data_IF_997283647580
#
_entry.id   IF_997283647580
#
_cell.length_a   1.000
_cell.length_b   1.000
_cell.length_c   1.000
_cell.angle_alpha   90.00
_cell.angle_beta   90.00
_cell.angle_gamma   90.00
#
_symmetry.space_group_name_H-M   'P 1'
#
loop_
_entity.id
_entity.type
_entity.pdbx_description
1 polymer ?
#
# COMPACT_ATOMS: atom_id res chain seq x y z
N UNK A 1 11.19 -7.69 -37.36
CA UNK A 1 12.33 -9.03 -36.90
C UNK A 1 11.67 -9.03 -35.49
N UNK A 2 11.15 -10.10 -35.13
CA UNK A 2 10.95 -10.61 -33.56
C UNK A 2 12.31 -10.94 -32.63
N UNK A 3 12.20 -10.41 -31.43
CA UNK A 3 12.91 -10.77 -30.29
C UNK A 3 12.71 -11.95 -29.80
N UNK A 4 13.73 -12.91 -28.93
CA UNK A 4 13.47 -13.56 -27.98
C UNK A 4 12.06 -13.07 -26.65
N UNK A 5 11.73 -13.89 -26.06
CA UNK A 5 11.20 -13.31 -24.93
C UNK A 5 11.90 -12.79 -23.81
N UNK A 6 11.41 -12.38 -22.69
CA UNK A 6 12.70 -11.29 -21.60
C UNK A 6 12.27 -12.71 -20.45
N UNK A 7 10.62 -13.20 -20.48
CA UNK A 7 10.88 -13.65 -19.06
C UNK A 7 11.07 -13.09 -17.90
N UNK A 8 10.65 -12.06 -17.88
CA UNK A 8 10.98 -10.98 -16.44
C UNK A 8 10.71 -11.73 -15.49
N UNK A 9 11.41 -12.09 -14.03
CA UNK A 9 11.07 -13.15 -13.03
C UNK A 9 11.18 -11.87 -11.33
N UNK A 10 11.03 -12.41 -10.89
CA UNK A 10 10.64 -11.04 -9.35
C UNK A 10 12.35 -11.75 -8.81
N UNK A 11 13.45 -10.41 -8.84
CA UNK A 11 14.27 -10.70 -8.12
C UNK A 11 15.25 -9.21 -8.48
N UNK A 12 16.52 -9.31 -7.94
CA UNK A 12 17.12 -8.21 -8.05
C UNK A 12 17.50 -7.37 -9.48
N UNK A 13 16.87 -6.20 -9.53
CA UNK A 13 16.75 -5.25 -11.08
C UNK A 13 17.68 -5.84 -11.84
N UNK A 14 17.72 -6.25 -12.69
CA UNK A 14 18.49 -6.21 -14.31
C UNK A 14 17.84 -5.66 -15.19
N UNK A 15 18.49 -5.12 -16.10
CA UNK A 15 17.66 -4.31 -16.96
C UNK A 15 18.52 -4.03 -18.15
N UNK A 16 18.75 -5.02 -19.35
CA UNK A 16 19.05 -4.78 -20.61
C UNK A 16 18.72 -3.86 -21.59
N UNK A 17 19.23 -2.67 -22.11
CA UNK A 17 19.42 -1.67 -22.90
C UNK A 17 19.02 -2.30 -24.16
N UNK A 18 18.11 -2.58 -24.99
CA UNK A 18 18.14 -2.95 -26.46
C UNK A 18 17.83 -2.28 -27.41
N UNK A 19 18.66 -1.61 -28.80
CA UNK A 19 18.28 -0.55 -29.42
C UNK A 19 17.49 -1.34 -30.62
N UNK A 20 16.30 -0.40 -30.86
CA UNK A 20 15.66 -0.96 -31.56
C UNK A 20 15.87 -0.42 -33.29
N UNK A 21 15.06 -0.80 -34.18
CA UNK A 21 15.23 0.38 -35.91
C UNK A 21 14.47 1.82 -35.72
N UNK A 22 15.71 2.52 -36.12
CA UNK A 22 15.24 3.79 -36.16
C UNK A 22 16.34 4.07 -35.03
N UNK A 23 16.66 3.60 -34.25
CA UNK A 23 17.66 4.07 -33.00
C UNK A 23 17.20 4.36 -31.96
N UNK A 24 16.01 4.64 -31.39
CA UNK A 24 15.58 4.21 -30.43
C UNK A 24 15.59 2.97 -29.20
N UNK A 25 15.62 3.60 -28.17
CA UNK A 25 16.10 2.31 -27.13
C UNK A 25 14.87 1.76 -26.46
N UNK A 26 15.40 0.22 -26.26
CA UNK A 26 13.77 -0.32 -25.30
C UNK A 26 14.15 -1.03 -23.87
N UNK A 27 14.01 -0.88 -23.21
CA UNK A 27 14.32 -1.60 -21.39
C UNK A 27 13.85 -2.42 -21.38
N UNK A 28 14.53 -3.51 -21.40
CA UNK A 28 13.99 -5.22 -21.18
C UNK A 28 14.46 -5.65 -19.93
N UNK A 29 13.56 -5.75 -19.16
CA UNK A 29 13.87 -6.63 -17.31
C UNK A 29 13.96 -7.51 -17.09
N UNK A 30 14.98 -7.97 -17.36
CA UNK A 30 15.04 -9.66 -16.59
C UNK A 30 15.00 -9.75 -15.37
N UNK A 31 14.82 -9.12 -14.43
CA UNK A 31 14.63 -9.21 -12.83
C UNK A 31 14.11 -7.73 -12.13
N UNK A 32 12.75 -8.23 -12.18
CA UNK A 32 12.55 -6.80 -11.28
C UNK A 32 11.99 -7.02 -9.56
N UNK A 33 12.40 -6.49 -8.34
CA UNK A 33 11.89 -6.59 -7.06
C UNK A 33 10.86 -5.70 -7.01
N UNK A 34 11.17 -4.13 -7.25
CA UNK A 34 10.36 -3.08 -7.23
C UNK A 34 9.31 -2.74 -8.12
N UNK A 35 8.21 -2.15 -7.83
CA UNK A 35 7.38 -1.51 -8.82
C UNK A 35 6.31 0.02 -8.27
N UNK A 36 6.23 0.84 -9.06
CA UNK A 36 5.41 1.70 -8.41
C UNK A 36 3.57 1.85 -8.61
N UNK A 37 3.17 1.53 -7.58
CA UNK A 37 1.51 0.91 -7.73
C UNK A 37 0.89 2.25 -6.97
N UNK A 38 -0.15 2.48 -8.10
CA UNK A 38 -1.15 3.88 -7.76
C UNK A 38 -2.44 2.65 -6.90
N UNK A 39 -2.32 3.31 -5.65
CA UNK A 39 -3.77 3.36 -4.99
C UNK A 39 -5.17 4.23 -5.87
N UNK A 40 -6.16 3.91 -6.33
CA UNK A 40 -6.76 4.81 -6.79
C UNK A 40 -8.02 5.65 -5.86
N UNK A 41 -8.53 4.94 -4.82
CA UNK A 41 -9.48 5.41 -4.46
C UNK A 41 -8.94 6.44 -3.29
N UNK A 42 -7.28 6.60 -3.32
CA UNK A 42 -6.92 7.44 -2.22
C UNK A 42 -5.70 8.25 -2.89
N UNK A 43 -5.94 8.13 -4.97
CA UNK A 43 -5.00 8.98 -5.72
C UNK A 43 -3.39 9.28 -5.53
N UNK A 44 -3.13 8.32 -5.14
CA UNK A 44 -1.75 8.12 -4.82
C UNK A 44 -0.86 7.01 -5.26
N UNK A 45 0.47 7.40 -5.45
CA UNK A 45 1.18 6.33 -5.80
C UNK A 45 2.55 5.91 -5.17
N UNK A 46 2.87 4.90 -4.94
CA UNK A 46 3.97 4.58 -3.98
C UNK A 46 5.25 3.58 -4.61
N UNK A 47 5.82 3.33 -4.59
CA UNK A 47 6.80 2.31 -4.69
C UNK A 47 6.76 1.31 -3.50
N UNK A 48 6.84 -0.24 -4.36
CA UNK A 48 6.79 -1.35 -3.36
C UNK A 48 7.22 -2.24 -3.38
N UNK A 49 7.48 -3.57 -2.94
CA UNK A 49 7.97 -4.56 -3.30
C UNK A 49 6.71 -5.26 -3.95
N UNK A 50 7.36 -5.92 -5.01
CA UNK A 50 6.49 -6.76 -5.76
C UNK A 50 6.82 -8.76 -4.82
N UNK A 51 5.68 -9.12 -4.33
CA UNK A 51 6.29 -10.35 -3.99
C UNK A 51 5.94 -11.92 -4.33
N UNK A 52 4.90 -11.93 -4.71
CA UNK A 52 4.62 -13.42 -5.83
C UNK A 52 3.50 -12.63 -6.56
N UNK A 53 3.56 -13.36 -8.04
CA UNK A 53 2.52 -13.48 -8.48
C UNK A 53 1.53 -14.77 -8.24
N UNK A 54 0.27 -14.01 -8.30
CA UNK A 54 -0.34 -14.59 -7.76
C UNK A 54 -2.06 -15.44 -9.02
N UNK A 55 -1.70 -14.41 -9.84
CA UNK A 55 -2.96 -14.90 -10.78
C UNK A 55 -2.82 -13.89 -12.12
N UNK A 56 -2.88 -15.30 -13.27
CA UNK A 56 -2.66 -14.71 -14.63
C UNK A 56 -3.94 -15.23 -15.44
N UNK A 57 -4.44 -14.70 -16.22
CA UNK A 57 -5.31 -14.89 -16.98
C UNK A 57 -5.03 -15.96 -18.52
N UNK A 58 -3.98 -15.89 -18.93
CA UNK A 58 -3.66 -16.87 -20.10
C UNK A 58 -2.99 -17.52 -19.76
N UNK A 59 -2.00 -17.98 -18.61
CA UNK A 59 -1.52 -19.28 -18.50
C UNK A 59 -0.56 -19.29 -17.35
N UNK A 60 -1.27 -20.39 -16.54
CA UNK A 60 -0.59 -20.61 -15.43
C UNK A 60 1.14 -20.64 -14.91
N UNK A 61 1.45 -21.29 -15.89
CA UNK A 61 2.96 -21.84 -15.80
C UNK A 61 4.03 -19.84 -15.25
N UNK A 62 3.14 -19.27 -15.86
CA UNK A 62 3.63 -17.43 -15.44
C UNK A 62 3.23 -17.77 -14.13
N UNK A 63 2.30 -18.11 -13.43
CA UNK A 63 2.42 -17.72 -12.26
C UNK A 63 3.13 -18.66 -11.11
N UNK A 64 3.21 -20.10 -11.78
CA UNK A 64 4.32 -21.20 -11.10
C UNK A 64 5.64 -20.62 -10.86
N UNK A 65 6.35 -19.74 -11.85
CA UNK A 65 7.35 -19.11 -12.42
C UNK A 65 8.07 -17.85 -11.80
N UNK A 66 7.10 -17.23 -11.66
CA UNK A 66 6.84 -15.51 -11.14
C UNK A 66 6.99 -14.70 -11.81
N UNK A 67 6.48 -15.11 -13.36
CA UNK A 67 7.06 -14.02 -14.03
C UNK A 67 5.94 -12.90 -14.70
N UNK A 68 6.61 -11.84 -14.53
CA UNK A 68 5.87 -10.56 -14.79
C UNK A 68 5.50 -10.25 -15.98
N UNK A 69 4.09 -10.31 -16.73
CA UNK A 69 3.67 -9.74 -17.44
C UNK A 69 2.58 -8.36 -17.50
N UNK A 70 2.46 -7.94 -18.54
CA UNK A 70 1.12 -7.59 -18.45
C UNK A 70 -0.53 -7.94 -17.72
N UNK A 71 -1.27 -7.11 -17.11
CA UNK A 71 -2.40 -8.25 -16.52
C UNK A 71 -1.90 -8.94 -15.45
N UNK A 72 -0.84 -9.84 -15.29
CA UNK A 72 -0.83 -10.19 -14.15
C UNK A 72 -1.38 -9.48 -12.53
N UNK A 73 -2.02 -10.37 -11.78
CA UNK A 73 -2.23 -10.13 -10.02
C UNK A 73 -1.21 -10.52 -9.44
N UNK A 74 -0.54 -9.92 -9.18
CA UNK A 74 0.24 -9.55 -7.82
C UNK A 74 -0.04 -9.34 -5.98
N UNK A 75 0.84 -9.69 -5.78
CA UNK A 75 0.77 -9.73 -4.25
C UNK A 75 2.45 -8.50 -4.12
N UNK A 76 1.44 -7.19 -3.47
CA UNK A 76 2.35 -6.79 -3.27
C UNK A 76 2.89 -6.18 -1.59
N UNK A 77 3.56 -5.68 -1.24
CA UNK A 77 3.94 -5.28 0.24
C UNK A 77 2.98 -3.91 0.47
N UNK A 78 2.79 -4.29 1.42
CA UNK A 78 1.16 -2.92 1.99
C UNK A 78 2.14 -2.06 2.95
N UNK A 79 3.62 -2.43 3.56
CA UNK A 79 3.77 -0.98 4.14
C UNK A 79 4.11 0.07 4.29
N UNK A 80 4.51 0.36 2.33
CA UNK A 80 4.61 1.65 2.41
C UNK A 80 3.05 2.42 2.38
N UNK A 81 1.96 1.86 1.65
CA UNK A 81 0.61 2.47 1.65
C UNK A 81 0.44 2.97 2.91
N UNK A 82 0.23 1.72 4.32
CA UNK A 82 0.35 1.78 5.67
C UNK A 82 0.96 3.44 6.58
N UNK A 83 1.93 3.16 6.31
CA UNK A 83 2.85 4.36 6.52
C UNK A 83 2.21 5.65 5.88
N UNK A 84 1.82 5.58 4.44
CA UNK A 84 1.22 7.33 3.94
C UNK A 84 -0.13 7.35 4.47
N UNK A 85 -0.75 5.85 5.03
CA UNK A 85 -2.03 6.56 5.27
C UNK A 85 -2.17 6.67 6.75
N UNK A 86 -1.24 6.54 7.65
CA UNK A 86 -1.55 6.94 8.79
C UNK A 86 -0.87 8.23 9.04
N UNK A 87 0.04 8.70 8.06
CA UNK A 87 0.83 9.85 8.17
C UNK A 87 -0.50 11.15 7.45
N UNK A 88 -1.11 10.54 6.71
CA UNK A 88 -2.46 11.62 5.86
C UNK A 88 -3.63 11.35 6.54
N UNK A 89 -4.36 10.54 7.37
CA UNK A 89 -4.99 10.45 7.91
C UNK A 89 -4.84 10.36 9.91
N UNK A 90 -3.84 10.32 10.52
CA UNK A 90 -3.34 9.96 11.69
C UNK A 90 -4.10 8.72 11.82
N UNK A 91 -4.66 7.59 11.44
CA UNK A 91 -5.36 6.57 11.78
C UNK A 91 -4.61 5.05 10.81
N UNK A 92 -4.90 4.12 12.05
CA UNK A 92 -4.06 3.12 11.33
C UNK A 92 -5.47 2.42 10.58
N UNK A 93 -4.74 1.76 9.32
CA UNK A 93 -5.56 1.50 8.28
C UNK A 93 -6.05 -0.42 8.80
N UNK A 94 -5.22 -0.54 9.72
CA UNK A 94 -5.43 -1.88 10.04
C UNK A 94 -5.86 -2.86 11.33
N UNK A 95 -6.36 -1.37 12.15
CA UNK A 95 -7.23 -0.76 13.49
C UNK A 95 -8.41 -0.86 13.08
N UNK A 96 -9.46 -1.89 13.55
CA UNK A 96 -10.90 -1.63 12.84
C UNK A 96 -11.47 -0.45 13.22
N UNK A 97 -12.20 -0.09 12.53
CA UNK A 97 -12.56 1.55 12.33
C UNK A 97 -14.02 1.38 13.21
N UNK A 98 -13.67 1.14 14.53
CA UNK A 98 -14.68 1.71 15.09
C UNK A 98 -15.09 3.09 14.93
N UNK A 99 -16.28 3.57 13.75
CA UNK A 99 -17.40 4.64 13.97
C UNK A 99 -18.04 5.17 15.07
N UNK A 100 -17.46 5.80 16.07
CA UNK A 100 -17.80 6.22 17.05
C UNK A 100 -18.58 7.32 16.75
N UNK A 101 -20.31 7.47 16.46
CA UNK A 101 -21.07 8.36 15.73
C UNK A 101 -20.86 9.04 17.15
N UNK A 102 -20.40 10.32 17.12
CA UNK A 102 -20.37 11.19 17.95
C UNK A 102 -21.91 11.90 17.56
N UNK A 103 -23.33 11.30 18.27
CA UNK A 103 -24.17 12.06 17.75
C UNK A 103 -24.05 13.82 18.82
N UNK A 104 -25.21 14.55 18.08
CA UNK A 104 -24.39 15.61 18.48
C UNK A 104 -24.79 16.78 19.64
N UNK A 105 -24.62 17.98 20.06
CA UNK A 105 -24.65 19.04 20.75
C UNK A 105 -24.42 18.64 22.24
N UNK A 106 -24.10 19.76 22.83
CA UNK A 106 -23.90 21.24 22.66
C UNK A 106 -22.91 21.44 23.89
N UNK A 107 -22.73 23.30 23.34
CA UNK A 107 -21.84 24.17 24.77
C UNK A 107 -20.65 23.86 25.18
N UNK A 108 -19.68 25.50 25.18
CA UNK A 108 -18.73 25.38 25.88
C UNK A 108 -18.07 25.53 26.94
N UNK A 109 -17.01 25.25 27.00
CA UNK A 109 -16.54 25.39 28.66
C UNK A 109 -15.37 26.00 28.47
N UNK A 110 -15.01 27.26 28.60
CA UNK A 110 -14.05 27.66 28.53
C UNK A 110 -13.14 27.21 30.11
N UNK A 111 -11.85 26.17 29.90
CA UNK A 111 -10.92 26.44 30.91
C UNK A 111 -10.12 27.34 30.40
N UNK A 112 -10.03 27.87 31.39
CA UNK A 112 -9.35 29.33 32.11
C UNK A 112 -7.65 28.49 32.42
N UNK A 113 -7.21 29.23 31.60
CA UNK A 113 -5.78 29.14 31.71
C UNK A 113 -5.32 29.48 33.23
N UNK A 114 -4.65 28.48 34.04
CA UNK A 114 -3.58 28.84 35.36
C UNK A 114 -2.65 28.64 34.91
N UNK A 115 -1.22 29.42 35.62
CA UNK A 115 0.02 29.60 35.01
C UNK A 115 0.89 28.45 35.72
N UNK A 116 1.73 27.43 35.19
CA UNK A 116 2.26 25.94 35.41
C UNK A 116 3.53 27.02 36.31
N UNK A 117 3.60 26.55 37.72
CA UNK A 117 4.90 26.52 38.69
C UNK A 117 5.55 25.51 38.42
N UNK A 118 7.00 25.68 38.49
CA UNK A 118 8.08 24.70 37.89
C UNK A 118 8.19 23.63 38.87
N UNK A 119 8.19 22.56 38.63
CA UNK A 119 8.40 20.75 39.46
C UNK A 119 9.83 20.64 39.05
N UNK A 120 10.80 20.35 40.23
CA UNK A 120 12.38 19.74 40.28
C UNK A 120 12.21 18.21 39.83
N UNK A 121 13.12 17.54 39.95
CA UNK A 121 13.50 16.71 38.88
C UNK A 121 13.34 15.61 40.12
N UNK A 122 12.64 14.45 40.03
CA UNK A 122 12.47 13.05 40.72
C UNK A 122 13.00 12.14 40.26
N UNK A 123 14.27 11.62 40.29
CA UNK A 123 15.17 10.03 39.80
C UNK A 123 14.55 9.17 40.49
N UNK A 124 14.45 7.52 39.25
CA UNK A 124 14.70 6.47 40.08
C UNK A 124 13.03 6.02 40.11
N UNK A 125 12.68 5.18 38.88
CA UNK A 125 11.50 3.67 39.22
C UNK A 125 11.57 2.86 38.10
N UNK A 126 12.28 2.58 37.76
CA UNK A 126 11.95 1.35 36.74
C UNK A 126 10.91 0.10 37.34
N UNK A 127 9.93 0.25 36.48
CA UNK A 127 9.16 -1.31 36.28
C UNK A 127 7.96 -1.24 35.15
N UNK A 128 7.82 -2.37 34.30
CA UNK A 128 6.99 -2.17 33.76
C UNK A 128 6.80 -2.30 31.89
N UNK A 129 6.91 -3.17 31.35
CA UNK A 129 5.94 -3.67 29.93
C UNK A 129 5.99 -3.04 28.85
N UNK A 130 7.45 -2.27 28.51
CA UNK A 130 6.83 -1.93 26.75
C UNK A 130 5.49 -2.59 25.88
N UNK A 131 5.09 -2.27 25.92
CA UNK A 131 4.45 -2.35 24.23
C UNK A 131 4.50 -0.76 24.08
N UNK A 132 5.54 -1.41 22.63
CA UNK A 132 6.17 0.29 21.51
C UNK A 132 4.58 0.89 21.45
N UNK A 133 4.53 2.06 22.25
CA UNK A 133 3.55 3.33 22.30
C UNK A 133 4.08 3.72 20.72
N UNK A 134 3.39 3.89 19.83
CA UNK A 134 3.61 4.47 18.71
C UNK A 134 4.20 6.17 18.58
N UNK A 135 5.10 6.33 18.63
CA UNK A 135 5.46 8.10 19.28
C UNK A 135 4.14 9.13 18.49
N UNK A 136 3.09 9.11 19.24
CA UNK A 136 2.30 10.25 19.00
C UNK A 136 3.29 11.93 18.45
N UNK A 137 3.59 11.91 17.52
CA UNK A 137 4.03 12.91 16.50
C UNK A 137 3.17 13.86 17.30
N UNK A 138 3.46 14.71 18.59
CA UNK A 138 2.97 16.07 18.60
C UNK A 138 2.77 17.31 17.57
N UNK A 139 1.30 17.26 16.76
CA UNK A 139 0.87 17.74 15.87
C UNK A 139 0.41 18.86 15.96
N UNK A 140 0.86 20.11 15.14
CA UNK A 140 0.12 21.37 15.42
C UNK A 140 -1.24 21.79 14.88
N UNK A 141 -2.08 22.16 15.67
CA UNK A 141 -3.25 22.21 15.83
C UNK A 141 -4.27 22.41 14.22
N UNK A 142 -3.28 23.27 12.93
CA UNK A 142 -3.82 23.34 11.84
C UNK A 142 -3.74 22.19 11.35
N UNK A 143 -3.00 21.13 11.31
CA UNK A 143 -2.61 19.88 10.98
C UNK A 143 -3.98 18.88 11.47
N UNK A 144 -4.28 19.01 12.91
CA UNK A 144 -5.04 18.25 13.30
C UNK A 144 -6.58 19.02 12.40
N UNK A 145 -6.17 19.96 12.02
CA UNK A 145 -8.16 20.81 11.32
C UNK A 145 -8.07 19.96 10.28
N UNK A 146 -7.10 20.07 9.26
CA UNK A 146 -6.51 19.69 7.97
C UNK A 146 -7.19 17.52 8.01
N UNK A 147 -6.63 17.12 9.10
CA UNK A 147 -7.11 15.89 9.30
C UNK A 147 -8.71 15.51 9.46
N UNK A 148 -8.80 16.00 10.27
CA UNK A 148 -10.49 15.84 10.58
C UNK A 148 -11.53 16.17 9.83
N UNK A 149 -11.07 17.77 8.85
CA UNK A 149 -11.92 17.65 7.65
C UNK A 149 -11.67 16.37 6.77
N UNK A 150 -10.52 16.04 6.35
CA UNK A 150 -10.58 14.54 5.20
C UNK A 150 -11.17 13.44 5.86
N UNK A 151 -11.22 13.25 7.41
CA UNK A 151 -11.81 12.24 7.66
C UNK A 151 -13.10 11.90 7.58
N UNK A 152 -13.38 13.31 7.73
CA UNK A 152 -15.18 13.71 7.35
C UNK A 152 -15.66 12.65 6.14
N UNK A 153 -15.10 12.19 5.04
CA UNK A 153 -15.60 12.22 4.23
C UNK A 153 -14.85 10.55 3.54
N UNK A 154 -14.29 9.70 4.69
CA UNK A 154 -13.21 8.60 4.36
C UNK A 154 -13.95 7.67 4.20
N UNK A 155 -14.04 7.10 2.79
CA UNK A 155 -14.20 5.20 3.34
C UNK A 155 -13.22 4.56 2.72
N UNK A 156 -13.15 3.70 3.43
CA UNK A 156 -12.52 2.17 3.37
C UNK A 156 -12.91 1.18 3.20
N UNK A 157 -12.67 0.20 2.24
CA UNK A 157 -13.18 -1.00 2.04
C UNK A 157 -12.72 -2.08 2.76
N UNK A 158 -13.65 -2.62 3.98
CA UNK A 158 -13.66 -3.52 4.31
C UNK A 158 -12.71 -5.09 4.33
N UNK A 159 -12.60 -5.42 2.63
CA UNK A 159 -11.97 -6.23 2.28
C UNK A 159 -10.37 -6.08 2.08
N UNK A 160 -10.40 -4.48 1.73
CA UNK A 160 -9.03 -4.11 1.50
C UNK A 160 -8.51 -3.70 2.86
N UNK A 161 -9.27 -3.62 4.03
CA UNK A 161 -8.68 -3.87 5.46
C UNK A 161 -7.96 -5.13 5.90
N UNK A 162 -8.42 -5.99 5.59
CA UNK A 162 -8.20 -7.26 5.67
C UNK A 162 -6.55 -7.57 5.27
N UNK A 163 -6.68 -7.14 4.08
CA UNK A 163 -5.51 -7.02 3.32
C UNK A 163 -4.19 -6.66 3.93
N UNK A 164 -4.27 -5.35 4.25
CA UNK A 164 -3.83 -4.44 5.21
C UNK A 164 -3.54 -4.72 6.85
N UNK A 165 -4.25 -5.97 7.33
CA UNK A 165 -3.62 -6.52 8.69
C UNK A 165 -2.57 -7.62 8.07
N UNK A 166 -2.96 -8.32 6.94
CA UNK A 166 -1.97 -9.78 6.97
C UNK A 166 -0.65 -8.85 6.16
N UNK A 167 -0.80 -7.60 5.88
CA UNK A 167 0.58 -6.48 5.40
C UNK A 167 1.01 -7.03 4.11
N UNK A 168 -0.28 -7.25 3.11
CA UNK A 168 -0.22 -7.93 1.27
C UNK A 168 -1.42 -7.38 1.30
N UNK A 169 -1.23 -6.90 0.22
CA UNK A 169 -2.38 -6.44 -0.68
C UNK A 169 -2.07 -6.96 -2.50
N UNK A 170 -3.67 -7.20 -2.96
CA UNK A 170 -3.08 -7.49 -4.38
C UNK A 170 -3.13 -6.25 -5.54
N UNK A 171 -2.30 -6.20 -6.34
CA UNK A 171 -2.37 -5.21 -7.68
C UNK A 171 -2.32 -5.94 -8.46
N UNK A 172 -2.32 -5.22 -9.94
CA UNK A 172 -2.73 -5.47 -11.21
C UNK A 172 -1.76 -5.04 -12.00
N UNK A 173 -0.92 -5.23 -12.70
CA UNK A 173 0.25 -5.18 -13.05
C UNK A 173 -0.33 -4.05 -14.65
N UNK A 174 -0.11 -3.01 -14.93
CA UNK A 174 -0.52 -1.85 -16.16
C UNK A 174 0.71 -2.04 -17.19
N UNK A 175 1.71 -1.94 -16.67
CA UNK A 175 2.94 -1.77 -17.55
C UNK A 175 3.55 -2.96 -18.46
N UNK A 176 4.20 -3.06 -19.32
CA UNK A 176 4.82 -4.13 -19.80
C UNK A 176 6.39 -4.70 -19.57
N UNK A 177 6.61 -5.25 -18.46
CA UNK A 177 7.97 -5.11 -17.95
C UNK A 177 8.96 -5.83 -19.11
N UNK A 178 8.88 -6.09 -19.89
CA UNK A 178 9.90 -7.14 -21.19
C UNK A 178 10.04 -5.82 -22.16
N UNK A 179 8.76 -4.26 -22.30
CA UNK A 179 9.61 -3.23 -23.47
C UNK A 179 9.36 -2.09 -22.61
N UNK A 180 9.19 -2.02 -21.74
CA UNK A 180 9.54 -0.73 -20.78
C UNK A 180 10.28 -1.00 -19.49
N UNK A 181 10.87 -2.14 -19.16
CA UNK A 181 11.78 -2.29 -17.78
C UNK A 181 11.55 -1.66 -16.56
N UNK A 182 10.27 -1.85 -16.28
CA UNK A 182 9.37 -1.60 -14.90
C UNK A 182 8.09 -2.18 -15.27
N UNK A 183 7.92 -2.24 -13.69
CA UNK A 183 6.67 -3.52 -13.52
C UNK A 183 5.17 -2.68 -12.46
N UNK A 184 5.03 -1.30 -13.38
CA UNK A 184 3.93 -0.66 -12.09
C UNK A 184 2.72 -1.10 -12.60
N UNK A 185 2.13 -0.80 -11.38
CA UNK A 185 0.54 -1.42 -11.54
C UNK A 185 -0.41 -0.43 -11.06
N UNK A 186 -1.69 -0.48 -10.37
CA UNK A 186 -2.36 -0.28 -9.40
C UNK A 186 -3.02 -1.54 -8.19
N UNK A 187 -3.60 -1.01 -7.29
CA UNK A 187 -4.28 -1.94 -5.91
C UNK A 187 -5.73 -2.30 -6.77
N UNK A 188 -6.26 -3.21 -6.14
CA UNK A 188 -7.53 -3.92 -6.89
C UNK A 188 -8.04 -3.72 -5.32
N UNK A 189 -8.98 -2.74 -5.79
CA UNK A 189 -10.23 -2.61 -5.05
C UNK A 189 -12.13 -2.94 -5.39
N UNK A 190 -12.70 -2.50 -4.54
CA UNK A 190 -14.33 -2.67 -5.07
C UNK A 190 -14.41 -4.39 -5.93
N UNK A 191 -15.61 -3.98 -6.80
CA UNK A 191 -16.21 -4.88 -7.51
C UNK A 191 -14.64 -6.62 -8.28
N UNK A 192 -13.77 -5.33 -8.89
CA UNK A 192 -12.58 -6.13 -9.49
C UNK A 192 -11.83 -6.87 -8.56
N UNK A 193 -11.83 -5.93 -6.96
CA UNK A 193 -11.04 -7.16 -6.34
C UNK A 193 -11.68 -8.39 -6.10
N UNK A 194 -13.05 -8.10 -5.67
CA UNK A 194 -14.06 -9.15 -5.54
C UNK A 194 -14.33 -10.20 -6.25
N UNK A 195 -13.97 -10.37 -7.66
CA UNK A 195 -13.77 -10.89 -9.00
C UNK A 195 -12.62 -11.83 -8.44
N UNK A 196 -11.69 -10.95 -8.20
CA UNK A 196 -10.24 -11.74 -8.63
C UNK A 196 -10.15 -12.99 -7.29
N UNK A 197 -10.39 -12.26 -5.90
CA UNK A 197 -10.79 -13.56 -4.54
C UNK A 197 -11.44 -14.52 -5.26
N UNK A 198 -13.09 -14.14 -5.91
CA UNK A 198 -13.61 -15.35 -6.67
C UNK A 198 -13.04 -16.12 -7.08
N UNK A 199 -11.92 -16.23 -7.82
CA UNK A 199 -11.20 -17.27 -8.70
C UNK A 199 -10.58 -17.27 -8.74
N UNK A 200 -9.90 -16.71 -7.68
CA UNK A 200 -8.68 -17.46 -6.47
C UNK A 200 -9.12 -18.66 -5.84
N UNK A 201 -9.76 -18.63 -4.73
CA UNK A 201 -10.56 -19.58 -4.22
C UNK A 201 -10.98 -20.29 -5.13
N UNK A 202 -11.63 -20.78 -5.90
CA UNK A 202 -12.01 -21.86 -7.09
C UNK A 202 -10.96 -22.27 -7.14
N UNK A 203 -9.94 -21.46 -8.06
CA UNK A 203 -9.40 -22.37 -8.19
C UNK A 203 -8.32 -23.16 -7.20
N UNK A 204 -8.03 -23.19 -5.98
CA UNK A 204 -7.95 -23.49 -4.62
C UNK A 204 -8.62 -25.17 -4.47
N UNK A 205 -9.71 -24.29 -4.62
CA UNK A 205 -10.64 -25.56 -4.37
C UNK A 205 -10.55 -27.08 -5.09
N UNK A 206 -10.07 -26.48 -6.36
CA UNK A 206 -10.33 -27.78 -7.92
C UNK A 206 -8.35 -27.85 -7.79
#
# INVERSE_FOLDING_TARGET
>A
MGRQPTNTRIGDKKISTVRMRGGHLKYRALRLDHGNFAWAGESVSRKTRILKVVYNAGNNELVRTNTLVKGSIVQIDAAPFKAWYLSYYNVDPTKEIVVKKTEGGEEGEQKEQKPREPREPRKGGRKGGDKPEEPEVKRSERTLRKIAVRNKTRVFEPNLAEQFKTGKVYAKLTSRPGQCGRADGYVLEGEELAFYLKKLTTKKKK
#
